data_IF_000792000559
#
_entry.id   IF_000792000559
#
_cell.length_a   1.000
_cell.length_b   1.000
_cell.length_c   1.000
_cell.angle_alpha   90.00
_cell.angle_beta   90.00
_cell.angle_gamma   90.00
#
_symmetry.space_group_name_H-M   'P 1'
#
loop_
_entity.id
_entity.type
_entity.pdbx_description
1 polymer ?
#
# COMPACT_ATOMS: atom_id res chain seq x y z
N UNK A 1 -6.41 9.85 29.29
CA UNK A 1 -5.03 9.59 28.89
C UNK A 1 -4.45 8.42 28.32
N UNK A 2 -5.85 7.07 28.30
CA UNK A 2 -5.55 5.75 27.45
C UNK A 2 -5.40 5.95 25.81
N UNK A 3 -6.10 6.69 25.39
CA UNK A 3 -7.09 7.02 24.26
C UNK A 3 -5.48 7.66 23.38
N UNK A 4 -4.87 8.27 23.69
CA UNK A 4 -3.33 9.00 22.81
C UNK A 4 -2.79 8.28 22.57
N UNK A 5 -2.38 6.98 22.71
CA UNK A 5 -1.67 5.83 22.75
C UNK A 5 -1.91 4.49 22.27
N UNK A 6 -3.18 4.63 20.92
CA UNK A 6 -3.15 3.73 20.40
C UNK A 6 -1.85 3.83 19.61
N UNK A 7 -1.10 2.61 19.61
CA UNK A 7 -0.16 2.63 19.07
C UNK A 7 -0.70 2.62 17.20
N UNK A 8 0.13 2.90 16.05
CA UNK A 8 -0.37 2.91 14.27
C UNK A 8 -0.33 1.63 14.45
N UNK A 9 0.46 0.63 15.31
CA UNK A 9 0.22 -0.92 15.58
C UNK A 9 -1.13 -1.83 15.83
N UNK A 10 -1.60 -0.84 17.12
CA UNK A 10 -3.13 -1.43 17.02
C UNK A 10 -4.05 -0.80 15.68
N UNK A 11 -3.52 0.45 15.51
CA UNK A 11 -4.94 0.59 13.97
C UNK A 11 -5.12 -0.27 13.40
N UNK A 12 -3.68 -0.60 12.97
CA UNK A 12 -3.21 -1.86 11.31
C UNK A 12 -4.09 -3.07 12.32
N UNK A 13 -3.94 -3.74 13.49
CA UNK A 13 -4.42 -4.78 13.87
C UNK A 13 -6.24 -4.76 13.56
N UNK A 14 -6.69 -3.36 14.21
CA UNK A 14 -8.00 -3.44 14.21
C UNK A 14 -8.44 -2.76 12.87
N UNK A 15 -7.67 -2.07 11.78
CA UNK A 15 -8.55 -1.89 10.26
C UNK A 15 -8.48 -3.26 9.54
N UNK A 16 -9.04 -3.56 9.43
CA UNK A 16 -8.85 -5.44 8.37
C UNK A 16 -9.51 -4.68 7.18
N UNK A 17 -9.60 -3.62 6.61
CA UNK A 17 -10.03 -2.88 5.22
C UNK A 17 -8.44 -2.61 4.10
N UNK A 18 -8.50 -2.68 3.48
CA UNK A 18 -7.57 -2.93 2.50
C UNK A 18 -7.86 -2.40 0.93
N UNK A 19 -7.89 -0.74 1.04
CA UNK A 19 -8.26 -0.07 -0.66
C UNK A 19 -7.27 -0.50 -1.88
N UNK A 20 -7.98 -1.27 -2.83
CA UNK A 20 -7.06 -1.47 -3.70
C UNK A 20 -7.82 -0.89 -4.97
N UNK A 21 -6.22 -0.76 -6.04
CA UNK A 21 -6.88 0.35 -6.91
C UNK A 21 -5.86 0.11 -8.25
N UNK A 22 -6.10 0.28 -9.47
CA UNK A 22 -5.32 -0.34 -10.50
C UNK A 22 -5.63 0.92 -11.67
N UNK A 23 -4.61 0.98 -12.83
CA UNK A 23 -5.22 1.22 -14.12
C UNK A 23 -5.39 -0.38 -15.35
N UNK A 24 -5.79 -0.13 -16.24
CA UNK A 24 -6.10 -0.88 -17.30
C UNK A 24 -4.44 -2.02 -17.08
N UNK A 25 -3.41 -1.69 -17.22
CA UNK A 25 -2.24 -2.35 -16.86
C UNK A 25 -2.32 -3.54 -15.67
N UNK A 26 -2.93 -2.83 -14.23
CA UNK A 26 -2.80 -3.61 -13.59
C UNK A 26 -4.46 -4.49 -12.92
N UNK A 27 -4.95 -4.20 -14.11
CA UNK A 27 -6.74 -4.66 -13.67
C UNK A 27 -6.69 -6.11 -13.26
N UNK A 28 -5.69 -6.93 -14.67
CA UNK A 28 -6.29 -8.47 -14.62
C UNK A 28 -5.23 -8.78 -13.13
N UNK A 29 -4.42 -8.34 -12.40
CA UNK A 29 -3.57 -8.43 -11.41
C UNK A 29 -4.64 -8.34 -9.75
N UNK A 30 -5.31 -7.22 -10.37
CA UNK A 30 -6.22 -6.75 -9.06
C UNK A 30 -7.33 -7.81 -9.20
N UNK A 31 -7.52 -8.70 -10.39
CA UNK A 31 -9.06 -9.43 -9.64
C UNK A 31 -8.14 -10.52 -9.30
N UNK A 32 -7.09 -11.17 -9.34
CA UNK A 32 -6.46 -12.03 -8.78
C UNK A 32 -6.27 -11.95 -7.25
N UNK A 33 -5.80 -10.52 -6.98
CA UNK A 33 -5.38 -10.14 -5.91
C UNK A 33 -6.51 -9.97 -4.79
N UNK A 34 -7.69 -9.46 -5.36
CA UNK A 34 -9.11 -9.60 -4.25
C UNK A 34 -9.49 -10.29 -3.63
N UNK A 35 -9.77 -12.11 -4.12
CA UNK A 35 -10.22 -12.81 -3.56
C UNK A 35 -9.35 -13.62 -2.38
N UNK A 36 -7.97 -13.23 -2.96
CA UNK A 36 -6.68 -13.67 -2.45
C UNK A 36 -6.65 -13.11 -0.72
N UNK A 37 -7.05 -11.62 -1.17
CA UNK A 37 -6.56 -10.62 0.04
C UNK A 37 -7.94 -11.22 1.15
N UNK A 38 -9.18 -11.40 0.42
CA UNK A 38 -9.99 -11.35 1.22
C UNK A 38 -10.03 -13.16 1.89
N UNK A 39 -9.55 -13.63 1.10
CA UNK A 39 -8.94 -15.06 2.21
C UNK A 39 -8.33 -14.87 3.12
N UNK A 40 -7.23 -14.08 3.41
CA UNK A 40 -6.55 -14.01 4.50
C UNK A 40 -7.39 -12.95 5.72
N UNK A 41 -8.58 -12.77 5.08
CA UNK A 41 -9.69 -12.55 6.77
C UNK A 41 -9.57 -10.73 6.62
N UNK A 42 -9.29 -10.54 5.26
CA UNK A 42 -9.23 -8.61 5.37
C UNK A 42 -10.09 -8.68 4.28
N UNK A 43 -11.21 -7.51 4.37
CA UNK A 43 -12.00 -6.49 3.82
C UNK A 43 -11.38 -5.63 2.51
N UNK A 44 -11.41 -6.14 1.17
CA UNK A 44 -10.69 -5.44 0.38
C UNK A 44 -12.19 -4.39 -0.45
N UNK A 45 -11.51 -3.07 -0.62
CA UNK A 45 -12.28 -1.99 -1.16
C UNK A 45 -11.78 -1.50 -1.92
N UNK A 46 -12.55 -2.17 -3.25
CA UNK A 46 -12.22 -1.78 -4.42
C UNK A 46 -12.62 -0.26 -5.01
N UNK A 47 -11.11 0.54 -5.36
CA UNK A 47 -11.41 2.00 -5.59
C UNK A 47 -11.55 2.28 -7.26
N UNK A 48 -10.89 1.11 -8.00
CA UNK A 48 -11.22 1.23 -9.40
C UNK A 48 -9.88 0.62 -9.86
N UNK A 49 -9.38 0.84 -11.58
CA UNK A 49 -10.47 0.50 -12.39
C UNK A 49 -11.02 -0.33 -12.45
N UNK A 50 -12.49 -0.88 -13.03
CA UNK A 50 -13.43 -1.79 -13.10
C UNK A 50 -13.23 -2.65 -14.52
N UNK A 51 -12.41 -2.14 -15.35
CA UNK A 51 -12.38 -3.35 -16.62
C UNK A 51 -10.74 -2.79 -16.94
N UNK A 52 -10.57 -2.83 -18.17
CA UNK A 52 -9.60 -2.94 -18.94
C UNK A 52 -9.64 -1.74 -19.79
N UNK A 53 -10.19 -0.71 -20.11
CA UNK A 53 -10.56 -0.04 -20.33
C UNK A 53 -9.10 1.38 -20.28
N UNK A 54 -8.76 2.09 -21.16
CA UNK A 54 -7.29 2.58 -20.76
C UNK A 54 -7.78 4.05 -20.19
N UNK A 55 -7.40 3.95 -18.82
CA UNK A 55 -7.35 5.54 -17.91
C UNK A 55 -5.86 6.10 -17.65
N UNK A 56 -6.22 6.79 -16.62
CA UNK A 56 -4.78 7.70 -16.50
C UNK A 56 -4.55 6.92 -14.84
N UNK A 57 -3.42 6.90 -14.71
CA UNK A 57 -2.96 5.88 -13.81
C UNK A 57 -3.30 7.33 -12.72
N UNK A 58 -2.63 8.16 -12.64
CA UNK A 58 -2.66 9.10 -11.48
C UNK A 58 -3.98 9.42 -11.08
N UNK A 59 -4.82 9.60 -11.65
CA UNK A 59 -6.60 9.53 -11.01
C UNK A 59 -6.79 8.62 -9.79
N UNK A 60 -6.90 7.23 -10.49
CA UNK A 60 -6.81 6.22 -9.46
C UNK A 60 -5.91 6.39 -8.21
N UNK A 61 -4.29 6.69 -8.70
CA UNK A 61 -3.55 6.77 -7.73
C UNK A 61 -3.19 7.48 -6.71
N UNK A 62 -4.06 8.78 -6.91
CA UNK A 62 -4.24 9.93 -6.38
C UNK A 62 -5.59 9.77 -5.06
N UNK A 63 -6.46 9.28 -5.79
CA UNK A 63 -7.72 8.99 -5.24
C UNK A 63 -7.88 8.11 -4.21
N UNK A 64 -6.72 6.93 -4.28
CA UNK A 64 -6.67 5.88 -3.03
C UNK A 64 -5.71 6.56 -1.96
N UNK A 65 -4.73 7.22 -2.86
CA UNK A 65 -3.54 7.52 -1.22
C UNK A 65 -3.69 8.71 -1.11
N UNK A 66 -4.75 9.39 -1.18
CA UNK A 66 -5.82 9.82 0.06
C UNK A 66 -6.36 9.34 0.93
N UNK A 67 -7.57 8.54 0.53
CA UNK A 67 -8.33 8.12 1.54
C UNK A 67 -6.88 7.16 2.56
N UNK A 68 -5.76 7.11 2.09
CA UNK A 68 -5.00 6.18 2.97
C UNK A 68 -3.98 7.48 3.75
N UNK A 69 -3.63 8.82 2.80
CA UNK A 69 -3.19 9.87 3.73
C UNK A 69 -3.88 10.41 5.03
N UNK A 70 -4.91 10.64 4.83
CA UNK A 70 -6.24 10.81 5.36
C UNK A 70 -6.27 10.07 6.98
N UNK A 71 -6.11 9.32 7.21
CA UNK A 71 -6.39 7.95 7.48
C UNK A 71 -7.66 7.18 7.62
N UNK A 72 -8.60 7.52 6.48
CA UNK A 72 -9.55 6.88 6.32
C UNK A 72 -9.60 5.56 6.02
N UNK A 73 -8.65 5.18 5.29
CA UNK A 73 -8.23 3.87 5.38
C UNK A 73 -6.63 3.26 5.63
N UNK A 74 -6.70 2.26 6.23
CA UNK A 74 -5.25 2.78 6.91
C UNK A 74 -3.89 1.98 6.12
N UNK A 75 -4.09 1.38 4.80
CA UNK A 75 -3.21 0.93 3.75
C UNK A 75 -4.00 0.31 2.64
N UNK A 76 -3.23 1.02 1.61
CA UNK A 76 -3.35 1.22 0.46
C UNK A 76 -2.83 0.13 -0.47
N UNK A 77 -3.21 -0.59 -1.98
CA UNK A 77 -2.35 -1.62 -2.60
C UNK A 77 -2.58 -0.74 -4.03
N UNK A 78 -1.98 -0.53 -4.80
CA UNK A 78 -1.87 0.13 -6.15
C UNK A 78 -1.21 -0.72 -7.47
N UNK A 79 -2.10 -0.68 -8.05
CA UNK A 79 -1.22 -1.50 -9.32
C UNK A 79 -1.59 -1.27 -10.76
N UNK A 80 -0.01 -0.42 -11.77
CA UNK A 80 -0.14 -0.54 -12.74
C UNK A 80 0.75 -1.68 -13.55
N UNK A 81 0.97 -1.22 -15.23
CA UNK A 81 1.40 -2.27 -15.46
C UNK A 81 2.89 -2.44 -15.43
N UNK A 82 4.17 -1.25 -14.87
CA UNK A 82 5.06 -1.26 -13.76
C UNK A 82 5.43 -1.29 -12.45
N UNK A 83 4.48 -0.73 -11.81
CA UNK A 83 3.85 -0.01 -10.28
C UNK A 83 5.06 1.08 -10.29
N UNK A 84 5.54 1.56 -11.31
CA UNK A 84 6.44 3.10 -11.22
C UNK A 84 5.53 4.21 -10.70
N UNK A 85 4.51 4.15 -11.84
CA UNK A 85 4.66 5.37 -11.45
C UNK A 85 3.22 5.91 -10.74
N UNK A 86 2.55 5.09 -9.89
CA UNK A 86 1.66 4.97 -9.35
C UNK A 86 2.20 5.33 -7.73
N UNK A 87 3.26 4.68 -7.94
CA UNK A 87 4.12 4.50 -6.57
C UNK A 87 4.42 5.89 -6.21
N UNK A 88 4.83 6.58 -7.90
CA UNK A 88 5.29 8.67 -7.99
C UNK A 88 4.35 9.09 -7.09
N UNK A 89 2.99 8.60 -8.14
CA UNK A 89 1.91 9.56 -7.63
C UNK A 89 1.61 9.23 -6.36
N UNK A 90 1.59 8.33 -5.62
CA UNK A 90 1.29 7.94 -4.17
C UNK A 90 2.04 8.53 -3.13
N UNK A 91 3.51 8.46 -2.98
CA UNK A 91 4.26 9.44 -3.02
C UNK A 91 4.10 11.01 -2.20
N UNK A 92 3.61 11.26 -3.59
CA UNK A 92 3.67 12.83 -3.54
C UNK A 92 2.46 13.34 -2.54
N UNK A 93 1.27 12.30 -2.17
CA UNK A 93 0.39 12.44 -1.26
C UNK A 93 0.89 12.32 0.10
N UNK A 94 0.60 13.51 1.23
CA UNK A 94 1.23 13.66 2.14
C UNK A 94 0.06 12.24 3.57
N UNK A 95 1.56 12.00 4.35
CA UNK A 95 0.65 11.19 4.95
C UNK A 95 1.11 9.61 4.35
N UNK A 96 1.40 9.28 3.12
CA UNK A 96 1.51 7.80 2.58
C UNK A 96 3.39 8.33 2.14
N UNK A 97 3.44 6.94 2.75
CA UNK A 97 4.75 6.29 2.41
C UNK A 97 4.55 4.60 1.24
N UNK A 98 4.90 4.86 0.02
CA UNK A 98 4.05 3.50 -0.78
C UNK A 98 6.10 3.38 -1.51
N UNK A 99 5.38 1.45 -1.18
CA UNK A 99 6.88 1.10 -1.61
C UNK A 99 6.52 0.21 -3.03
N UNK A 100 7.09 0.19 -3.93
CA UNK A 100 7.11 -0.38 -5.02
C UNK A 100 7.98 -1.65 -4.77
N UNK A 101 7.60 -3.13 -4.88
CA UNK A 101 8.16 -4.38 -4.66
C UNK A 101 8.18 -4.92 -5.72
N UNK A 102 9.42 -5.84 -5.62
CA UNK A 102 8.83 -6.72 -7.03
C UNK A 102 9.56 -8.06 -6.38
N UNK A 103 10.20 -8.08 -4.99
CA UNK A 103 9.73 -9.65 -4.46
C UNK A 103 9.38 -9.29 -2.59
N UNK A 104 9.63 -10.78 -1.92
CA UNK A 104 8.49 -10.57 -0.53
C UNK A 104 10.06 -10.32 -0.06
N UNK A 105 11.29 -10.10 -0.50
CA UNK A 105 12.53 -9.02 0.74
C UNK A 105 11.83 -8.08 0.61
N UNK A 106 11.55 -7.32 -0.34
CA UNK A 106 11.54 -5.96 -0.60
C UNK A 106 10.21 -5.59 0.74
N UNK A 107 8.95 -6.22 0.56
CA UNK A 107 7.97 -6.24 1.02
C UNK A 107 7.54 -6.41 2.23
N UNK A 108 8.82 -6.89 3.42
CA UNK A 108 9.65 -7.24 4.33
C UNK A 108 9.77 -6.46 5.11
N UNK A 109 10.65 -5.57 4.49
CA UNK A 109 11.88 -4.99 4.64
C UNK A 109 11.51 -3.66 4.67
N UNK A 110 10.70 -3.06 3.70
CA UNK A 110 9.69 -1.64 3.49
C UNK A 110 8.77 -1.88 5.02
N UNK A 111 8.17 -3.05 5.37
CA UNK A 111 7.08 -2.75 6.98
C UNK A 111 8.12 -2.50 8.04
N UNK A 112 9.20 -3.52 7.80
CA UNK A 112 9.93 -3.27 9.06
C UNK A 112 10.98 -2.32 9.06
N UNK A 113 11.19 -1.61 8.38
CA UNK A 113 12.10 -0.28 7.91
C UNK A 113 11.54 0.97 8.00
N UNK A 114 10.36 0.85 7.05
CA UNK A 114 9.33 2.67 6.53
C UNK A 114 8.79 2.30 6.93
N UNK A 115 7.80 1.18 7.60
CA UNK A 115 6.35 1.68 8.01
C UNK A 115 6.01 2.17 6.63
N UNK A 116 5.67 1.64 5.46
CA UNK A 116 4.94 1.89 4.72
C UNK A 116 3.40 1.55 4.80
N UNK A 117 2.79 2.60 4.42
CA UNK A 117 0.70 2.01 4.34
C UNK A 117 -0.03 2.25 3.06
N UNK A 118 1.18 1.92 1.72
CA UNK A 118 0.87 1.68 0.84
C UNK A 118 1.76 0.75 -0.18
N UNK A 119 1.32 -0.22 -0.75
CA UNK A 119 2.36 -1.00 -1.53
C UNK A 119 1.55 -0.93 -3.22
N UNK A 120 2.85 -0.47 -3.49
CA UNK A 120 2.69 -0.78 -5.64
C UNK A 120 3.22 -2.09 -6.32
N UNK A 121 2.72 -2.49 -7.23
CA UNK A 121 2.92 -3.47 -8.10
C UNK A 121 2.37 -3.16 -9.37
N UNK A 122 3.11 -3.78 -9.98
CA UNK A 122 3.79 -3.89 -11.61
C UNK A 122 3.24 -5.47 -12.21
N UNK A 123 2.01 -5.08 -13.05
CA UNK A 123 0.80 -6.41 -13.17
C UNK A 123 1.62 -6.94 -14.53
N UNK A 124 2.81 -6.04 -15.34
CA UNK A 124 3.29 -7.03 -16.38
C UNK A 124 4.82 -7.47 -15.67
N UNK A 125 5.21 -6.92 -14.81
CA UNK A 125 6.44 -7.43 -14.27
C UNK A 125 6.54 -8.00 -13.18
N UNK A 126 5.30 -9.01 -12.24
CA UNK A 126 5.62 -10.03 -11.59
C UNK A 126 4.23 -10.80 -11.62
N UNK A 127 4.86 -12.03 -11.47
CA UNK A 127 3.29 -13.38 -11.81
C UNK A 127 2.81 -13.08 -10.50
N UNK A 128 1.43 -13.78 -10.69
CA UNK A 128 0.36 -14.37 -9.97
C UNK A 128 0.42 -14.25 -8.49
N UNK A 129 1.52 -15.54 -8.73
CA UNK A 129 1.81 -16.19 -6.92
C UNK A 129 2.82 -15.00 -6.62
N UNK A 130 3.89 -14.86 -7.02
CA UNK A 130 5.28 -13.87 -6.87
C UNK A 130 4.01 -12.71 -6.45
N UNK A 131 3.17 -12.20 -6.73
CA UNK A 131 2.24 -10.96 -6.08
C UNK A 131 1.79 -11.13 -5.03
N UNK A 132 1.12 -12.44 -4.94
CA UNK A 132 0.32 -12.65 -3.49
C UNK A 132 1.18 -13.32 -2.51
N UNK A 133 2.60 -13.44 -3.01
CA UNK A 133 3.34 -13.87 -1.68
C UNK A 133 3.94 -12.29 -1.54
N UNK A 134 4.20 -11.25 -2.34
CA UNK A 134 4.40 -9.79 -1.55
C UNK A 134 3.61 -9.49 -0.93
N UNK A 135 2.30 -9.56 -1.31
CA UNK A 135 0.75 -8.71 -0.49
C UNK A 135 1.03 -9.29 0.41
N UNK A 136 0.94 -10.94 1.00
CA UNK A 136 1.14 -11.49 1.79
C UNK A 136 2.41 -11.54 3.33
N UNK A 137 3.08 -11.24 2.67
CA UNK A 137 4.56 -10.78 3.31
C UNK A 137 4.43 -8.83 3.83
N UNK A 138 3.81 -8.25 3.15
CA UNK A 138 3.76 -7.15 3.49
C UNK A 138 2.19 -6.76 4.56
N UNK A 139 1.46 -7.40 4.37
CA UNK A 139 0.12 -7.61 5.02
C UNK A 139 0.66 -7.88 6.42
N UNK A 140 1.03 -9.07 6.63
CA UNK A 140 1.34 -9.88 7.83
C UNK A 140 2.55 -9.32 8.88
N UNK A 141 3.78 -8.70 7.89
CA UNK A 141 4.67 -7.63 8.45
C UNK A 141 4.77 -6.35 9.28
N UNK A 142 5.08 -6.51 10.70
CA UNK A 142 4.72 -5.67 11.37
C UNK A 142 6.01 -4.73 10.99
N UNK A 143 6.23 -3.22 11.98
CA UNK A 143 6.86 -2.22 11.45
C UNK A 143 7.90 -2.83 13.01
N UNK A 144 9.20 -2.65 12.87
CA UNK A 144 9.85 -3.42 13.83
C UNK A 144 9.98 -2.51 15.09
N UNK A 145 9.75 -1.14 14.70
CA UNK A 145 10.00 -0.09 15.67
C UNK A 145 11.67 -0.03 16.26
N UNK A 146 12.66 0.01 15.90
CA UNK A 146 13.91 0.14 15.54
C UNK A 146 13.95 1.69 15.83
N UNK A 147 14.64 1.93 16.64
CA UNK A 147 14.84 3.43 16.92
C UNK A 147 15.23 4.76 15.75
N UNK A 148 16.21 4.22 15.02
CA UNK A 148 17.45 4.37 13.87
C UNK A 148 15.80 4.74 13.22
N UNK A 149 15.01 3.67 12.61
CA UNK A 149 14.08 3.63 11.75
C UNK A 149 12.62 4.92 11.76
N UNK A 150 12.72 4.80 13.25
CA UNK A 150 11.59 5.58 13.54
C UNK A 150 12.22 7.42 13.48
N UNK A 151 14.04 7.14 13.92
CA UNK A 151 13.97 9.00 13.56
C UNK A 151 14.44 9.04 11.88
N UNK A 152 14.66 8.04 11.02
CA UNK A 152 14.50 8.34 9.94
C UNK A 152 13.22 8.60 9.36
N UNK A 153 11.84 7.92 9.54
CA UNK A 153 10.63 8.42 9.11
C UNK A 153 10.23 9.22 9.53
N UNK A 154 10.26 10.09 11.01
CA UNK A 154 10.37 11.28 11.02
C UNK A 154 10.90 12.51 10.53
N UNK A 155 12.25 12.35 10.01
CA UNK A 155 12.94 13.51 9.06
C UNK A 155 12.14 13.08 7.85
N UNK A 156 11.72 12.04 7.05
CA UNK A 156 10.32 12.54 6.21
C UNK A 156 9.64 12.74 6.01
N UNK A 157 8.70 12.81 7.44
CA UNK A 157 7.51 13.77 7.70
C UNK A 157 7.92 15.38 8.01
N UNK A 158 8.87 15.35 8.84
CA UNK A 158 9.51 16.66 8.82
C UNK A 158 9.57 17.47 7.23
N UNK A 159 10.16 16.63 6.85
CA UNK A 159 10.30 17.40 5.12
C UNK A 159 9.15 17.46 4.23
N UNK A 160 8.04 16.25 4.81
CA UNK A 160 6.56 16.80 4.15
C UNK A 160 6.47 17.95 4.22
N UNK A 161 6.24 18.41 5.66
CA UNK A 161 5.32 19.08 6.28
C UNK A 161 6.10 20.53 6.21
N UNK A 162 6.67 21.21 5.63
CA UNK A 162 7.09 22.08 4.77
C UNK A 162 6.46 22.90 3.83
#
# INVERSE_FOLDING_TARGET
>A
RRQRQMCIRDRYRMDRRIAIGCDHGGFALKKELIPFIDSLGYETIDIGCYDENSVDYPDVAFSLAEKVGSGEISRGIIVCGTGIGVSICANKVRGVRCALCTDETMARLTREHNDTNMLALGGRIVGTELAKGIVKTWLETEFSNGQRHINRIAKITQYENK
#
